data_IF_188791940769
#
_entry.id   IF_188791940769
#
_cell.length_a   1.000
_cell.length_b   1.000
_cell.length_c   1.000
_cell.angle_alpha   90.00
_cell.angle_beta   90.00
_cell.angle_gamma   90.00
#
_symmetry.space_group_name_H-M   'P 1'
#
loop_
_entity.id
_entity.type
_entity.pdbx_description
1 polymer ?
#
# COMPACT_ATOMS: atom_id res chain seq x y z
N UNK A 1 -24.63 5.78 1.46
CA UNK A 1 -23.19 6.61 1.89
C UNK A 1 -21.95 6.00 1.30
N UNK A 2 -21.30 7.08 0.29
CA UNK A 2 -20.13 6.59 -0.02
C UNK A 2 -19.56 7.73 0.03
N UNK A 3 -18.03 7.59 -0.18
CA UNK A 3 -17.27 8.48 0.09
C UNK A 3 -15.54 8.61 -0.97
N UNK A 4 -15.30 9.56 -1.14
CA UNK A 4 -14.23 9.34 -2.05
C UNK A 4 -13.30 10.57 -1.54
N UNK A 5 -11.48 9.85 -1.55
CA UNK A 5 -10.70 10.65 -0.93
C UNK A 5 -9.38 10.97 -1.72
N UNK A 6 -9.18 12.08 -1.74
CA UNK A 6 -7.99 12.57 -2.74
C UNK A 6 -7.18 13.69 -1.72
N UNK A 7 -5.55 13.38 -2.11
CA UNK A 7 -4.65 13.94 -1.66
C UNK A 7 -2.97 14.01 -2.78
N UNK A 8 -2.11 14.77 -1.93
CA UNK A 8 -1.04 14.31 -2.68
C UNK A 8 -0.56 13.43 -2.62
N UNK A 9 0.10 13.04 -4.00
CA UNK A 9 0.78 11.55 -4.09
C UNK A 9 1.79 11.61 -3.40
N UNK A 10 2.11 10.10 -2.87
CA UNK A 10 3.42 9.67 -1.69
C UNK A 10 4.57 9.14 -2.41
N UNK A 11 4.61 9.03 -3.67
CA UNK A 11 5.70 9.08 -4.67
C UNK A 11 5.88 10.27 -5.68
N UNK A 12 5.34 10.60 -5.98
CA UNK A 12 5.16 11.63 -7.46
C UNK A 12 5.05 13.17 -7.34
N UNK A 13 6.16 14.45 -6.83
CA UNK A 13 5.20 15.42 -6.31
C UNK A 13 4.50 16.04 -7.57
N UNK A 14 3.38 16.53 -7.06
CA UNK A 14 2.73 17.52 -7.98
C UNK A 14 1.19 16.63 -8.67
N UNK A 15 1.47 15.24 -8.56
CA UNK A 15 0.65 14.04 -8.80
C UNK A 15 -0.40 14.26 -7.61
N UNK A 16 -1.94 14.33 -8.32
CA UNK A 16 -3.04 13.82 -6.63
C UNK A 16 -3.34 12.38 -6.98
N UNK A 17 -3.22 12.10 -5.75
CA UNK A 17 -3.15 10.39 -5.80
C UNK A 17 -4.99 10.28 -4.81
N UNK A 18 -5.51 9.26 -5.27
CA UNK A 18 -6.66 8.63 -5.15
C UNK A 18 -6.86 7.79 -3.89
N UNK A 19 -6.24 8.35 -2.71
CA UNK A 19 -6.70 7.31 -1.45
C UNK A 19 -7.11 6.23 -1.19
N UNK A 20 -8.52 6.77 -1.06
CA UNK A 20 -9.63 6.10 -1.00
C UNK A 20 -11.20 5.99 -1.40
N UNK A 21 -11.81 5.14 -2.18
CA UNK A 21 -13.19 5.25 -2.46
C UNK A 21 -13.74 3.69 -1.01
N UNK A 22 -14.94 4.52 -0.50
CA UNK A 22 -15.76 3.47 0.36
C UNK A 22 -17.03 3.55 0.36
N UNK A 23 -17.70 2.46 0.63
CA UNK A 23 -19.28 2.34 1.00
C UNK A 23 -19.43 1.87 2.78
N UNK A 24 -20.78 2.83 2.82
CA UNK A 24 -20.89 1.94 3.92
C UNK A 24 -21.22 0.91 4.01
N UNK A 25 -20.91 -0.17 5.15
CA UNK A 25 -21.37 -1.31 4.99
C UNK A 25 -22.71 -1.34 5.06
N UNK A 26 -22.96 -3.27 4.59
CA UNK A 26 -24.64 -2.87 4.14
C UNK A 26 -25.36 -2.45 3.21
N UNK A 27 -24.61 -1.65 2.36
CA UNK A 27 -25.27 -0.35 0.92
C UNK A 27 -24.50 -0.52 -0.42
N UNK A 28 -24.79 -0.92 -0.70
CA UNK A 28 -24.78 -0.78 -2.66
C UNK A 28 -25.06 0.96 -2.78
N UNK A 29 -24.25 1.47 -3.54
CA UNK A 29 -24.59 2.64 -4.07
C UNK A 29 -24.58 2.74 -5.49
N UNK A 30 -24.99 2.33 -6.34
CA UNK A 30 -24.82 2.24 -8.12
C UNK A 30 -24.59 3.78 -8.37
N UNK A 31 -23.36 3.40 -9.42
CA UNK A 31 -22.59 4.01 -9.92
C UNK A 31 -21.52 5.69 -8.73
N UNK A 32 -21.78 4.95 -7.75
CA UNK A 32 -21.01 5.75 -6.58
C UNK A 32 -19.80 6.50 -6.71
N UNK A 33 -19.34 5.35 -7.32
CA UNK A 33 -17.68 6.00 -7.78
C UNK A 33 -17.68 6.68 -8.79
N UNK A 34 -17.88 6.50 -10.11
CA UNK A 34 -18.21 7.91 -11.18
C UNK A 34 -18.77 8.85 -10.90
N UNK A 35 -19.85 9.37 -10.17
CA UNK A 35 -21.07 10.14 -9.78
C UNK A 35 -19.81 10.63 -8.56
N UNK A 36 -19.25 10.72 -7.87
CA UNK A 36 -18.40 11.19 -6.92
C UNK A 36 -17.31 11.50 -7.80
N UNK A 37 -16.86 10.55 -8.22
CA UNK A 37 -15.45 11.28 -9.26
C UNK A 37 -15.60 12.53 -10.15
N UNK A 38 -16.56 12.22 -10.83
CA UNK A 38 -17.51 13.50 -11.72
C UNK A 38 -17.71 14.67 -10.94
N UNK A 39 -18.34 14.45 -9.68
CA UNK A 39 -18.30 15.94 -8.83
C UNK A 39 -17.25 16.85 -7.85
N UNK A 40 -15.93 15.80 -8.05
CA UNK A 40 -14.73 16.21 -7.83
C UNK A 40 -14.74 16.98 -8.13
N UNK A 41 -14.68 16.98 -9.48
CA UNK A 41 -14.00 17.85 -10.88
C UNK A 41 -12.65 17.89 -11.06
N UNK A 42 -11.82 16.06 -10.39
CA UNK A 42 -10.52 15.93 -10.61
C UNK A 42 -10.19 15.25 -11.93
N UNK A 43 -10.02 15.71 -12.73
CA UNK A 43 -9.62 15.42 -13.97
C UNK A 43 -8.30 14.33 -14.26
N UNK A 44 -7.69 14.13 -13.36
CA UNK A 44 -6.51 13.37 -13.67
C UNK A 44 -6.15 12.87 -12.14
N UNK A 45 -5.78 11.72 -11.96
CA UNK A 45 -5.29 10.86 -10.46
C UNK A 45 -4.57 9.90 -10.59
N UNK A 46 -3.49 9.60 -9.46
CA UNK A 46 -2.89 8.02 -9.75
C UNK A 46 -3.69 7.40 -8.73
N UNK A 47 -3.23 6.16 -8.94
CA UNK A 47 -4.11 5.00 -7.51
C UNK A 47 -3.13 3.75 -6.88
N UNK A 48 -2.54 3.40 -6.03
CA UNK A 48 -1.96 2.49 -5.88
C UNK A 48 -3.01 1.20 -5.03
N UNK A 49 -3.23 0.24 -5.86
CA UNK A 49 -4.01 -1.06 -5.48
C UNK A 49 -3.76 -2.50 -4.69
N UNK A 50 -3.64 -2.10 -3.41
CA UNK A 50 -2.93 -4.08 -2.96
C UNK A 50 -4.11 -4.93 -3.33
N UNK A 51 -3.05 -5.47 -3.81
CA UNK A 51 -3.29 -6.52 -4.55
C UNK A 51 -3.23 -8.20 -3.58
N UNK A 52 -3.15 -7.86 -2.54
CA UNK A 52 -3.58 -8.88 -1.66
C UNK A 52 -4.41 -9.02 -1.18
N UNK A 53 -6.19 -7.54 -1.16
CA UNK A 53 -6.73 -7.94 -0.65
C UNK A 53 -7.95 -6.96 -2.29
N UNK A 54 -7.09 -6.83 -3.15
CA UNK A 54 -8.31 -6.32 -4.37
C UNK A 54 -7.79 -6.87 -5.74
N UNK A 55 -8.68 -6.67 -6.59
CA UNK A 55 -8.67 -6.87 -7.70
C UNK A 55 -8.06 -5.77 -9.13
N UNK A 56 -8.47 -4.27 -8.25
CA UNK A 56 -8.46 -2.78 -9.29
C UNK A 56 -9.95 -2.91 -10.22
N UNK A 57 -10.11 -3.86 -10.46
CA UNK A 57 -12.12 -3.85 -11.42
C UNK A 57 -12.69 -2.63 -10.99
N UNK A 58 -12.87 -2.12 -10.03
CA UNK A 58 -13.71 -0.90 -9.75
C UNK A 58 -13.10 0.21 -10.20
N UNK A 59 -11.76 0.07 -10.43
CA UNK A 59 -11.06 1.53 -10.97
C UNK A 59 -10.79 1.25 -12.48
N UNK A 60 -10.44 0.16 -12.96
CA UNK A 60 -10.66 -0.10 -14.46
C UNK A 60 -12.04 0.27 -15.23
N UNK A 61 -13.40 -0.16 -14.38
CA UNK A 61 -14.41 0.16 -14.52
C UNK A 61 -15.01 1.21 -15.03
N UNK A 62 -14.05 2.59 -14.28
CA UNK A 62 -14.42 4.02 -14.35
C UNK A 62 -13.33 4.82 -15.55
N UNK A 63 -12.95 3.50 -15.73
CA UNK A 63 -11.84 4.09 -17.27
C UNK A 63 -10.48 4.58 -16.80
N UNK A 64 -10.19 4.07 -15.87
CA UNK A 64 -8.48 3.67 -15.23
C UNK A 64 -7.28 3.29 -16.21
N UNK A 65 -6.41 3.30 -16.43
CA UNK A 65 -5.46 2.47 -16.84
C UNK A 65 -4.29 1.78 -16.42
N UNK A 66 -4.18 0.18 -16.18
CA UNK A 66 -3.28 0.06 -15.60
C UNK A 66 -1.75 0.76 -16.07
N UNK A 67 -0.93 0.78 -15.11
CA UNK A 67 0.39 1.47 -15.56
C UNK A 67 1.28 0.20 -15.27
N UNK A 68 1.34 0.37 -14.15
CA UNK A 68 2.63 -0.98 -13.44
C UNK A 68 2.06 -2.00 -12.10
N UNK A 69 2.93 -3.04 -12.43
CA UNK A 69 2.70 -3.81 -10.71
C UNK A 69 3.92 -3.68 -9.97
N UNK A 70 3.86 -3.31 -8.78
CA UNK A 70 5.26 -3.20 -8.13
C UNK A 70 5.27 -4.79 -7.85
N UNK A 71 6.75 -5.05 -7.72
CA UNK A 71 7.64 -5.89 -6.78
C UNK A 71 6.71 -6.37 -5.34
N UNK A 72 6.59 -7.31 -4.82
CA UNK A 72 6.21 -7.99 -3.46
C UNK A 72 6.85 -7.16 -2.34
N UNK A 73 6.54 -6.33 -1.25
CA UNK A 73 7.47 -6.03 -0.60
C UNK A 73 6.99 -6.51 0.74
N UNK A 74 7.62 -6.47 1.81
CA UNK A 74 7.56 -7.32 2.73
C UNK A 74 7.14 -6.38 4.53
N UNK A 75 7.47 -6.77 5.27
CA UNK A 75 7.31 -6.64 7.02
C UNK A 75 8.30 -7.83 7.56
N UNK A 76 8.52 -7.59 8.90
CA UNK A 76 8.18 -8.32 10.10
C UNK A 76 7.66 -8.61 10.98
N UNK A 77 7.13 -9.91 11.44
CA UNK A 77 6.05 -9.80 12.61
C UNK A 77 6.64 -10.51 13.90
N UNK A 78 6.18 -10.45 14.62
CA UNK A 78 6.76 -11.40 16.20
C UNK A 78 5.67 -11.01 17.29
N UNK A 79 5.71 -12.17 17.88
CA UNK A 79 3.62 -12.08 18.71
C UNK A 79 3.42 -11.01 17.76
N UNK A 80 2.53 -9.88 18.29
CA UNK A 80 1.88 -8.55 17.90
C UNK A 80 2.82 -7.48 17.68
N UNK A 81 4.21 -7.84 17.50
CA UNK A 81 5.02 -6.31 17.25
C UNK A 81 5.14 -6.65 15.78
N UNK A 82 5.10 -5.67 14.71
CA UNK A 82 5.15 -5.35 12.75
C UNK A 82 6.05 -4.37 13.50
N UNK A 83 7.01 -4.44 12.27
CA UNK A 83 7.81 -3.73 11.99
C UNK A 83 8.08 -3.83 10.23
N UNK A 84 7.78 -2.42 9.40
CA UNK A 84 8.08 -2.44 8.46
C UNK A 84 9.57 -2.47 7.63
N UNK A 85 9.54 -2.92 6.30
CA UNK A 85 11.04 -2.93 6.06
C UNK A 85 11.58 -1.74 6.38
N UNK A 86 11.41 -0.72 6.22
CA UNK A 86 11.92 0.61 6.35
C UNK A 86 12.76 0.64 7.98
N UNK A 87 11.79 0.25 9.13
CA UNK A 87 12.17 0.30 10.41
C UNK A 87 13.43 -1.52 10.77
N UNK A 88 12.99 -2.16 9.73
CA UNK A 88 14.00 -2.88 9.85
C UNK A 88 15.71 -2.95 9.23
N UNK A 89 16.07 -2.02 8.43
CA UNK A 89 16.73 -1.68 7.74
C UNK A 89 18.64 -2.21 8.46
N UNK A 90 19.01 -2.96 7.31
CA UNK A 90 20.78 -3.41 8.88
C UNK A 90 20.88 -2.15 9.57
N UNK A 91 21.26 -0.99 9.41
CA UNK A 91 21.94 -0.19 9.90
C UNK A 91 20.69 0.09 11.76
N UNK A 92 19.35 0.35 11.26
CA UNK A 92 18.67 0.34 12.13
C UNK A 92 18.55 -0.98 13.54
N UNK A 93 18.98 -1.96 12.96
CA UNK A 93 18.50 -3.42 13.64
C UNK A 93 19.16 -3.68 14.97
N UNK A 94 20.55 -2.86 15.52
CA UNK A 94 21.11 -2.96 16.77
C UNK A 94 20.36 -1.69 17.32
N UNK A 95 19.31 -1.55 17.46
CA UNK A 95 18.03 -0.76 18.34
C UNK A 95 17.57 -1.43 18.56
N UNK A 96 16.96 -2.45 17.52
CA UNK A 96 15.40 -3.54 17.92
C UNK A 96 16.42 -4.77 18.44
N UNK A 97 17.45 -5.21 18.03
CA UNK A 97 17.86 -6.69 18.15
C UNK A 97 19.16 -6.53 19.81
N UNK A 98 19.60 -5.10 19.88
CA UNK A 98 20.40 -4.76 21.10
C UNK A 98 22.06 -5.63 20.82
N UNK A 99 22.44 -6.77 21.96
CA UNK A 99 23.37 -7.52 21.69
C UNK A 99 23.23 -8.80 20.83
N UNK A 100 21.46 -9.36 20.68
CA UNK A 100 21.74 -9.93 19.53
C UNK A 100 21.94 -9.77 18.38
N UNK A 101 22.10 -8.56 18.11
CA UNK A 101 22.53 -8.32 16.22
C UNK A 101 24.49 -8.90 16.26
N UNK A 102 24.21 -9.05 14.67
CA UNK A 102 25.49 -9.65 14.43
C UNK A 102 25.42 -8.98 13.33
N UNK A 103 26.81 -8.40 13.11
CA UNK A 103 27.21 -7.40 12.12
C UNK A 103 27.56 -8.20 10.77
N UNK A 104 27.80 -9.48 10.71
CA UNK A 104 28.16 -10.63 9.98
C UNK A 104 27.29 -11.20 8.78
N UNK A 105 25.57 -10.93 9.94
CA UNK A 105 24.92 -11.47 9.02
C UNK A 105 23.97 -10.54 8.09
N UNK A 106 23.11 -10.81 7.30
CA UNK A 106 22.12 -9.92 6.58
C UNK A 106 21.33 -9.50 7.57
N UNK A 107 20.21 -9.04 6.73
CA UNK A 107 19.17 -8.35 7.35
C UNK A 107 18.16 -8.89 8.46
N UNK A 108 17.36 -9.86 7.11
CA UNK A 108 16.79 -11.22 7.07
C UNK A 108 17.58 -11.77 8.12
N UNK A 109 18.78 -12.50 7.76
CA UNK A 109 19.50 -13.61 8.65
C UNK A 109 19.31 -13.01 10.29
N UNK A 110 19.33 -11.83 10.35
CA UNK A 110 19.83 -11.47 12.36
C UNK A 110 18.39 -11.38 12.64
N UNK A 111 16.95 -10.68 11.87
CA UNK A 111 15.62 -10.64 12.01
C UNK A 111 15.07 -12.39 12.46
N UNK A 112 15.04 -13.53 11.38
CA UNK A 112 15.26 -14.58 11.83
C UNK A 112 15.33 -15.46 12.69
N UNK A 113 16.41 -15.30 13.10
CA UNK A 113 17.52 -15.70 14.09
C UNK A 113 17.03 -15.58 15.04
N UNK A 114 16.52 -14.12 15.74
CA UNK A 114 15.80 -13.63 16.55
C UNK A 114 13.93 -13.85 16.42
N UNK A 115 13.34 -14.56 15.81
CA UNK A 115 12.08 -15.21 15.99
C UNK A 115 11.09 -14.25 15.17
N UNK A 116 12.15 -13.51 14.32
CA UNK A 116 10.93 -12.61 13.53
C UNK A 116 10.67 -13.31 12.25
N UNK A 117 9.25 -13.59 12.13
CA UNK A 117 8.57 -13.90 10.47
C UNK A 117 8.96 -13.16 9.40
N UNK A 118 9.20 -13.03 8.55
CA UNK A 118 9.37 -12.26 6.88
C UNK A 118 7.60 -12.32 6.45
N UNK A 119 6.87 -11.55 6.45
CA UNK A 119 6.01 -11.82 5.53
C UNK A 119 6.03 -11.25 4.35
N UNK A 120 5.69 -11.47 3.13
CA UNK A 120 5.58 -10.78 2.50
C UNK A 120 4.28 -10.04 1.60
N UNK A 121 3.81 -8.86 1.00
CA UNK A 121 2.67 -8.63 0.52
C UNK A 121 2.75 -9.12 -1.02
N UNK A 122 1.69 -8.79 -1.79
CA UNK A 122 1.04 -9.17 -3.59
C UNK A 122 1.44 -8.12 -4.69
N UNK A 123 2.16 -6.87 -3.79
CA UNK A 123 2.90 -5.81 -4.65
C UNK A 123 1.52 -4.99 -4.86
N UNK A 124 1.64 -3.97 -5.44
CA UNK A 124 0.62 -3.06 -5.51
C UNK A 124 0.38 -2.47 -7.67
N UNK A 125 -0.95 -2.66 -7.60
CA UNK A 125 -1.29 -2.51 -8.97
C UNK A 125 -1.28 -0.74 -9.24
N UNK A 126 -0.61 -0.05 -9.57
CA UNK A 126 -0.73 1.42 -9.95
C UNK A 126 -1.55 1.86 -11.13
N UNK A 127 -2.66 2.40 -11.17
CA UNK A 127 -3.20 2.80 -12.25
C UNK A 127 -3.63 4.26 -12.64
N UNK A 128 -3.88 5.04 -13.91
CA UNK A 128 -4.03 6.28 -13.89
C UNK A 128 -5.12 6.82 -14.28
N UNK A 129 -5.38 7.59 -13.81
CA UNK A 129 -7.11 8.61 -14.61
C UNK A 129 -6.82 9.75 -15.51
N UNK A 130 -6.98 9.80 -16.42
CA UNK A 130 -6.73 10.95 -17.51
C UNK A 130 -8.25 11.48 -17.87
#
# INVERSE_FOLDING_TARGET
MAVIGFGKSRFKKDEVELHRYCVKAGYHVVDGFSKLLKHSNILSFASYIDLAHFTGKGYLSIGCKEISISKPNYIYTKSTKVLTRYQAQKHKLHSILGVKYDACLSESSNMIANGWLKVYDAGNLKVEYN
#
